data_IF_822426083583
#
_entry.id   IF_822426083583
#
_cell.length_a   1.000
_cell.length_b   1.000
_cell.length_c   1.000
_cell.angle_alpha   90.00
_cell.angle_beta   90.00
_cell.angle_gamma   90.00
#
_symmetry.space_group_name_H-M   'P 1'
#
loop_
_entity.id
_entity.type
_entity.pdbx_description
1 polymer ?
#
# COMPACT_ATOMS: atom_id res chain seq x y z
N UNK A 1 13.97 -14.20 -19.48
CA UNK A 1 15.16 -12.62 -18.69
C UNK A 1 14.85 -12.44 -17.61
N UNK A 2 13.55 -12.77 -16.77
CA UNK A 2 12.70 -12.28 -15.50
C UNK A 2 12.91 -13.23 -14.54
N UNK A 3 13.08 -14.57 -14.70
CA UNK A 3 12.85 -15.53 -13.13
C UNK A 3 14.43 -15.23 -12.33
N UNK A 4 15.56 -15.27 -12.77
CA UNK A 4 16.94 -14.81 -12.39
C UNK A 4 17.08 -13.77 -11.60
N UNK A 5 16.49 -12.47 -12.38
CA UNK A 5 16.43 -10.97 -11.56
C UNK A 5 15.57 -11.06 -10.55
N UNK A 6 14.00 -11.42 -10.65
CA UNK A 6 13.46 -11.47 -9.52
C UNK A 6 14.05 -12.28 -7.83
N UNK A 7 14.81 -13.17 -7.97
CA UNK A 7 15.13 -14.10 -7.08
C UNK A 7 16.51 -13.23 -6.25
N UNK A 8 17.36 -12.28 -7.03
CA UNK A 8 18.18 -11.70 -6.52
C UNK A 8 17.71 -9.58 -5.75
N UNK A 9 15.92 -9.56 -5.84
CA UNK A 9 15.60 -7.99 -5.65
C UNK A 9 15.02 -8.75 -4.41
N UNK A 10 13.97 -9.71 -3.97
CA UNK A 10 13.54 -9.92 -2.91
C UNK A 10 13.67 -11.08 -1.75
N UNK A 11 14.12 -10.74 -0.73
CA UNK A 11 14.88 -11.67 0.32
C UNK A 11 13.05 -12.27 1.29
N UNK A 12 13.30 -12.96 0.71
CA UNK A 12 11.67 -14.06 1.72
C UNK A 12 12.25 -15.02 2.59
N UNK A 13 11.66 -14.13 4.08
CA UNK A 13 12.08 -15.13 5.42
C UNK A 13 11.15 -16.23 5.32
N UNK A 14 11.00 -16.99 6.64
CA UNK A 14 10.53 -18.33 6.84
C UNK A 14 8.84 -18.56 6.94
N UNK A 15 8.24 -19.61 6.53
CA UNK A 15 6.63 -19.27 6.59
C UNK A 15 5.74 -18.71 5.98
N UNK A 16 6.51 -17.93 4.72
CA UNK A 16 5.40 -17.18 4.07
C UNK A 16 4.37 -17.73 3.07
N UNK A 17 3.70 -17.56 2.84
CA UNK A 17 2.55 -17.57 1.61
C UNK A 17 2.31 -16.46 0.66
N UNK A 18 2.51 -16.88 -0.37
CA UNK A 18 2.53 -16.38 -1.76
C UNK A 18 1.22 -16.63 -3.01
N UNK A 19 0.39 -16.23 -2.87
CA UNK A 19 -0.53 -16.72 -3.96
C UNK A 19 -0.10 -16.31 -5.18
N UNK A 20 -0.95 -16.86 -6.31
CA UNK A 20 -0.50 -16.51 -7.78
C UNK A 20 -1.09 -15.74 -8.16
N UNK A 21 -0.32 -15.37 -9.17
CA UNK A 21 -0.12 -13.40 -10.09
C UNK A 21 0.17 -13.01 -9.37
N UNK A 22 0.98 -12.83 -8.03
CA UNK A 22 1.33 -11.72 -7.06
C UNK A 22 2.91 -11.83 -7.95
N UNK A 23 3.32 -10.48 -7.95
CA UNK A 23 4.52 -9.73 -8.93
C UNK A 23 5.27 -9.07 -7.49
N UNK A 24 6.49 -9.07 -7.32
CA UNK A 24 8.00 -8.82 -6.30
C UNK A 24 8.49 -8.16 -6.97
N UNK A 25 9.23 -7.03 -6.45
CA UNK A 25 10.49 -6.03 -6.79
C UNK A 25 10.10 -5.84 -8.67
N UNK A 26 9.05 -5.24 -8.69
CA UNK A 26 8.81 -4.63 -10.19
C UNK A 26 9.49 -3.31 -9.69
N UNK A 27 9.90 -2.26 -10.89
CA UNK A 27 9.87 -1.01 -10.99
C UNK A 27 9.08 -0.45 -10.51
N UNK A 28 8.79 0.58 -9.60
CA UNK A 28 7.95 1.72 -9.89
C UNK A 28 7.92 2.59 -10.02
N UNK A 29 6.58 3.69 -10.02
CA UNK A 29 6.57 4.69 -10.93
C UNK A 29 7.78 5.98 -10.49
N UNK A 30 8.64 5.34 -10.98
CA UNK A 30 10.18 6.70 -11.06
C UNK A 30 10.55 7.35 -12.10
N UNK A 31 10.28 8.33 -12.89
CA UNK A 31 10.32 9.40 -13.41
C UNK A 31 10.50 10.41 -13.00
N UNK A 32 12.30 11.55 -13.85
CA UNK A 32 12.18 12.65 -13.59
C UNK A 32 11.82 13.21 -14.87
N UNK A 33 11.29 14.73 -15.01
CA UNK A 33 10.70 15.47 -16.13
C UNK A 33 12.46 16.18 -16.55
N UNK A 34 12.56 15.97 -18.18
CA UNK A 34 13.59 16.56 -18.65
C UNK A 34 13.03 17.20 -19.94
N UNK A 35 12.61 18.73 -19.60
CA UNK A 35 11.51 19.38 -20.80
C UNK A 35 10.50 18.88 -21.03
N UNK A 36 10.22 18.30 -22.27
CA UNK A 36 8.62 18.15 -22.21
C UNK A 36 8.80 16.13 -22.09
N UNK A 37 9.47 15.36 -21.65
CA UNK A 37 10.26 14.29 -21.63
C UNK A 37 10.31 13.48 -20.41
N UNK A 38 9.92 12.45 -19.96
CA UNK A 38 10.03 11.92 -18.59
C UNK A 38 10.86 10.46 -18.89
N UNK A 39 12.26 10.42 -18.64
CA UNK A 39 13.35 9.91 -17.99
C UNK A 39 13.42 9.15 -16.90
N UNK A 40 13.45 7.33 -16.94
CA UNK A 40 13.74 6.95 -16.18
C UNK A 40 13.98 7.10 -14.77
N UNK A 41 13.62 6.79 -13.53
CA UNK A 41 15.14 6.50 -12.56
C UNK A 41 15.19 5.63 -11.95
N UNK A 42 16.29 4.61 -12.38
CA UNK A 42 16.91 3.71 -11.90
C UNK A 42 16.11 3.12 -10.75
N UNK A 43 15.53 2.07 -10.37
CA UNK A 43 15.27 1.60 -9.19
C UNK A 43 16.42 0.25 -8.32
N UNK A 44 17.25 0.74 -7.81
CA UNK A 44 18.41 0.12 -7.38
C UNK A 44 18.25 -0.83 -6.29
N UNK A 45 16.90 -0.78 -5.23
CA UNK A 45 16.64 -1.04 -3.82
C UNK A 45 16.00 -2.64 -4.02
N UNK A 46 15.35 -3.10 -2.95
CA UNK A 46 15.13 -4.31 -3.09
C UNK A 46 13.36 -4.27 -2.18
N UNK A 47 13.16 -5.45 -2.00
CA UNK A 47 11.58 -5.74 -1.54
C UNK A 47 12.17 -7.01 0.05
N UNK A 48 12.39 -6.60 1.08
CA UNK A 48 12.21 -7.22 2.22
C UNK A 48 11.21 -7.96 2.64
N UNK A 49 10.89 -8.94 3.17
CA UNK A 49 10.06 -9.65 3.72
C UNK A 49 9.77 -10.69 4.44
N UNK A 50 9.28 -10.29 5.80
CA UNK A 50 9.74 -10.82 7.30
C UNK A 50 8.97 -12.43 7.09
N UNK A 51 9.12 -12.85 8.39
CA UNK A 51 8.89 -14.48 8.87
C UNK A 51 7.30 -14.11 9.10
N UNK A 52 6.38 -15.25 8.60
CA UNK A 52 4.66 -15.56 8.63
C UNK A 52 4.24 -14.79 7.61
N UNK A 53 4.72 -14.14 6.89
CA UNK A 53 3.66 -13.10 5.76
C UNK A 53 2.95 -14.20 5.06
N UNK A 54 1.79 -13.29 4.59
CA UNK A 54 0.91 -13.97 3.74
C UNK A 54 0.63 -13.05 2.81
N UNK A 55 0.74 -13.08 1.40
CA UNK A 55 0.20 -12.04 0.26
C UNK A 55 -0.46 -12.68 -0.78
N UNK A 56 -1.76 -12.01 -0.43
CA UNK A 56 -2.99 -12.62 -1.63
C UNK A 56 -2.53 -12.76 -2.88
N UNK A 57 -3.53 -13.11 -3.91
CA UNK A 57 -3.70 -13.19 -5.44
C UNK A 57 -3.44 -11.73 -6.05
N UNK A 58 -2.76 -11.66 -7.10
CA UNK A 58 -2.82 -10.68 -7.77
C UNK A 58 -1.96 -8.97 -7.13
N UNK A 59 -1.17 -9.35 -6.25
CA UNK A 59 -0.49 -8.25 -5.56
C UNK A 59 0.55 -7.73 -6.36
N UNK A 60 0.78 -6.47 -6.29
CA UNK A 60 1.72 -5.83 -7.19
C UNK A 60 2.82 -5.30 -5.81
N UNK A 61 4.23 -5.53 -5.60
CA UNK A 61 4.87 -5.00 -4.63
C UNK A 61 5.85 -4.41 -5.37
N UNK A 62 6.11 -3.14 -5.57
CA UNK A 62 7.23 -2.57 -5.85
C UNK A 62 8.20 -2.17 -5.23
N UNK A 63 9.79 -2.40 -6.02
CA UNK A 63 10.65 -2.44 -5.84
C UNK A 63 11.43 -0.82 -4.82
N UNK A 64 11.94 -0.74 -3.54
CA UNK A 64 12.08 0.83 -3.27
C UNK A 64 12.97 1.08 -4.68
N UNK A 65 13.10 2.25 -4.69
CA UNK A 65 14.19 3.10 -5.73
C UNK A 65 15.70 3.11 -5.04
N UNK A 66 15.73 3.08 -3.88
CA UNK A 66 17.18 2.71 -2.99
C UNK A 66 16.53 2.44 -1.85
N UNK A 67 17.37 1.34 -1.10
CA UNK A 67 16.85 1.04 0.27
C UNK A 67 16.11 -0.24 -0.36
N UNK A 68 15.06 -0.49 0.63
CA UNK A 68 14.24 -1.70 0.53
C UNK A 68 12.69 -0.86 0.85
N UNK A 69 11.70 -1.66 0.38
CA UNK A 69 10.03 -1.92 0.54
C UNK A 69 9.80 -2.79 1.41
N UNK A 70 9.60 -2.90 2.45
CA UNK A 70 9.40 -3.55 3.68
C UNK A 70 8.33 -3.69 4.56
N UNK A 71 8.32 -5.43 4.29
CA UNK A 71 6.69 -6.04 4.94
C UNK A 71 7.16 -6.83 6.14
N UNK A 72 6.98 -6.79 6.96
CA UNK A 72 7.82 -6.88 8.78
C UNK A 72 6.78 -8.67 9.04
N UNK A 73 7.42 -8.92 10.16
CA UNK A 73 6.79 -10.14 10.50
C UNK A 73 5.24 -10.23 10.63
N UNK A 74 4.34 -11.39 10.39
CA UNK A 74 3.25 -11.55 10.44
C UNK A 74 2.26 -10.66 9.41
N UNK A 75 2.88 -10.25 8.62
CA UNK A 75 1.52 -9.03 7.66
C UNK A 75 1.21 -9.95 7.36
N UNK A 76 -0.42 -9.78 6.92
CA UNK A 76 -1.27 -9.83 6.00
C UNK A 76 -2.35 -8.68 4.63
N UNK A 77 -1.90 -9.86 3.34
CA UNK A 77 -2.38 -8.78 2.55
C UNK A 77 -2.89 -9.38 1.63
N UNK A 78 -4.39 -9.25 1.15
CA UNK A 78 -5.39 -9.43 0.73
C UNK A 78 -5.10 -9.86 -0.72
N UNK A 79 -6.01 -9.69 -1.67
CA UNK A 79 -5.44 -9.90 -3.05
C UNK A 79 -5.55 -8.84 -4.00
N UNK A 80 -5.46 -8.38 -4.62
CA UNK A 80 -5.07 -7.34 -5.61
C UNK A 80 -4.76 -6.27 -4.67
N UNK A 81 -3.87 -5.74 -4.11
CA UNK A 81 -2.89 -4.73 -3.39
C UNK A 81 -1.75 -4.31 -3.92
N UNK A 82 -1.92 -3.45 -4.36
CA UNK A 82 -0.47 -2.04 -4.93
C UNK A 82 -0.07 -1.52 -3.36
N UNK A 83 1.44 -1.91 -3.32
CA UNK A 83 2.14 -1.61 -2.51
C UNK A 83 3.52 -0.82 -3.52
N UNK A 84 3.44 0.49 -3.51
CA UNK A 84 4.69 1.15 -4.13
C UNK A 84 5.77 1.28 -3.62
N UNK A 85 6.81 1.56 -4.12
CA UNK A 85 8.11 1.50 -3.55
C UNK A 85 8.35 2.34 -2.21
N UNK A 86 9.68 1.99 -1.65
CA UNK A 86 10.20 2.27 -0.35
C UNK A 86 8.80 2.61 0.88
N UNK A 87 7.93 1.86 0.66
CA UNK A 87 6.48 1.43 2.13
C UNK A 87 7.48 0.54 2.80
N UNK A 88 6.55 1.15 4.10
CA UNK A 88 7.18 0.39 5.42
C UNK A 88 5.79 -0.14 6.08
N UNK A 89 5.66 -1.43 5.89
CA UNK A 89 4.40 -2.64 6.58
C UNK A 89 4.80 -2.49 8.06
N UNK A 90 4.48 -2.16 8.92
CA UNK A 90 4.82 -2.65 10.70
C UNK A 90 4.42 -4.52 10.68
N UNK A 91 4.92 -5.25 11.66
CA UNK A 91 4.40 -6.52 12.20
C UNK A 91 2.86 -6.46 12.37
N UNK A 92 2.14 -7.69 12.13
CA UNK A 92 1.29 -8.24 12.17
C UNK A 92 0.08 -7.19 11.70
N UNK A 93 0.29 -6.26 11.19
CA UNK A 93 -0.77 -5.62 10.51
C UNK A 93 -1.48 -6.28 9.25
N UNK A 94 -2.53 -5.89 8.75
CA UNK A 94 -3.41 -6.58 7.84
C UNK A 94 -4.16 -5.68 7.04
N UNK A 95 -4.39 -6.01 5.76
CA UNK A 95 -4.63 -4.87 4.43
C UNK A 95 -5.96 -5.68 3.70
N UNK A 96 -6.82 -5.33 3.28
CA UNK A 96 -7.76 -5.46 3.03
C UNK A 96 -8.11 -5.72 1.54
N UNK A 97 -8.60 -6.25 0.54
CA UNK A 97 -8.32 -6.66 -0.93
C UNK A 97 -8.56 -4.68 -1.59
N UNK A 98 -8.15 -5.26 -2.59
CA UNK A 98 -7.60 -3.74 -4.09
C UNK A 98 -7.73 -2.22 -2.96
N UNK A 99 -7.05 -2.74 -1.85
CA UNK A 99 -5.99 -1.44 -0.90
C UNK A 99 -5.12 -1.05 -1.95
N UNK A 100 -4.58 0.35 -2.72
CA UNK A 100 -3.34 1.12 -3.08
C UNK A 100 -2.86 2.16 -2.28
N UNK A 101 -1.59 1.61 -1.69
CA UNK A 101 -0.70 2.48 -1.45
C UNK A 101 0.46 3.03 -2.41
N UNK A 102 0.80 4.81 -1.90
CA UNK A 102 1.85 5.13 -2.58
C UNK A 102 3.23 5.08 -2.00
N UNK A 103 3.91 5.88 -2.33
CA UNK A 103 5.06 5.63 -2.51
C UNK A 103 5.63 6.01 -1.02
N UNK A 104 6.30 5.67 -0.26
CA UNK A 104 6.83 5.83 0.91
C UNK A 104 6.14 6.25 2.39
N UNK A 105 4.78 5.23 1.66
CA UNK A 105 3.99 5.11 3.06
C UNK A 105 5.11 4.42 4.00
N UNK A 106 4.53 4.63 5.07
CA UNK A 106 5.10 3.56 6.38
C UNK A 106 3.48 3.84 7.35
N UNK A 107 3.02 2.13 7.61
CA UNK A 107 2.14 1.41 8.49
C UNK A 107 3.11 1.00 9.70
N UNK A 108 2.29 1.74 10.75
CA UNK A 108 2.68 0.79 12.02
C UNK A 108 2.06 -0.53 12.37
N UNK A 109 2.76 -1.09 13.58
CA UNK A 109 2.44 -2.17 13.72
C UNK A 109 0.94 -2.21 14.18
N UNK A 110 0.36 -4.06 14.10
CA UNK A 110 -0.89 -4.24 14.75
C UNK A 110 -2.11 -3.16 13.75
N UNK A 111 -1.69 -2.67 12.60
CA UNK A 111 -2.77 -1.92 12.48
C UNK A 111 -3.64 -2.85 11.50
N UNK A 112 -5.47 -2.02 10.75
CA UNK A 112 -6.06 -2.92 10.04
C UNK A 112 -6.47 -1.89 9.19
N UNK A 113 -6.03 -2.33 7.80
CA UNK A 113 -6.42 -1.42 6.89
C UNK A 113 -7.59 -1.95 5.87
N UNK A 114 -9.03 -1.42 6.10
CA UNK A 114 -10.00 -1.98 5.18
C UNK A 114 -10.15 -2.33 3.92
N UNK A 115 -10.75 -3.13 3.00
CA UNK A 115 -10.44 -3.01 1.46
C UNK A 115 -11.02 -1.90 1.01
N UNK A 116 -10.33 -1.69 -0.59
CA UNK A 116 -10.62 -0.21 -1.58
C UNK A 116 -10.29 1.03 -1.39
N UNK A 117 -9.35 0.90 0.35
CA UNK A 117 -8.66 1.85 1.07
C UNK A 117 -7.31 3.10 -0.81
N UNK A 118 -7.54 3.81 -0.41
CA UNK A 118 -6.25 4.30 -1.03
C UNK A 118 -5.58 5.53 0.13
N UNK A 119 -4.35 5.05 -0.08
CA UNK A 119 -3.46 5.89 0.64
C UNK A 119 -2.32 6.43 0.17
N UNK A 120 -2.51 8.04 -0.16
CA UNK A 120 -0.72 8.49 -0.34
C UNK A 120 -0.02 8.58 -0.19
N UNK A 121 0.87 9.24 -1.03
CA UNK A 121 2.60 8.96 -0.87
C UNK A 121 2.95 10.03 0.78
N UNK A 122 4.06 9.17 1.11
CA UNK A 122 4.54 10.10 2.25
C UNK A 122 3.82 10.13 3.35
N UNK A 123 3.09 9.32 3.97
CA UNK A 123 1.98 9.55 5.07
C UNK A 123 2.41 8.31 5.62
N UNK A 124 2.35 8.94 7.18
CA UNK A 124 2.81 7.91 8.50
C UNK A 124 1.60 7.76 9.51
N UNK A 125 1.02 6.10 9.68
CA UNK A 125 -0.02 5.56 10.62
C UNK A 125 0.97 5.07 11.29
N UNK A 126 0.63 5.88 12.49
CA UNK A 126 0.89 5.30 13.73
C UNK A 126 0.56 3.55 14.14
N UNK A 127 1.39 3.18 15.42
CA UNK A 127 0.51 1.37 15.55
C UNK A 127 -1.01 1.49 15.79
N UNK A 128 -1.59 0.41 15.98
CA UNK A 128 -2.97 0.08 16.54
C UNK A 128 -3.95 0.59 15.72
N UNK A 129 -4.02 0.77 14.57
CA UNK A 129 -4.59 2.03 13.96
C UNK A 129 -5.78 0.83 12.75
N UNK A 130 -7.13 1.27 13.01
CA UNK A 130 -7.98 0.87 12.22
C UNK A 130 -8.47 1.41 11.31
N UNK A 131 -8.48 1.73 10.09
CA UNK A 131 -9.23 1.97 8.60
C UNK A 131 -10.11 1.58 8.36
N UNK A 132 -11.12 1.71 8.27
CA UNK A 132 -12.73 1.56 7.40
C UNK A 132 -12.65 1.09 5.65
N UNK A 133 -12.95 0.43 5.75
CA UNK A 133 -13.00 0.15 3.91
C UNK A 133 -13.49 1.60 3.53
N UNK A 134 -12.92 1.54 1.79
CA UNK A 134 -12.96 2.72 1.16
C UNK A 134 -12.87 4.15 1.59
N UNK A 135 -11.94 4.15 2.41
CA UNK A 135 -11.28 5.30 2.81
C UNK A 135 -10.18 6.01 2.34
N UNK A 136 -9.82 7.18 1.79
CA UNK A 136 -8.93 8.06 1.43
C UNK A 136 -8.15 8.36 2.02
N UNK A 137 -7.00 8.30 2.69
CA UNK A 137 -5.90 8.92 3.97
C UNK A 137 -5.25 9.54 3.37
N UNK A 138 -5.49 10.90 3.27
CA UNK A 138 -4.55 12.10 2.69
C UNK A 138 -3.68 13.07 3.70
N UNK A 139 -3.64 12.33 5.15
CA UNK A 139 -2.81 13.08 6.23
C UNK A 139 -2.30 11.78 6.68
N UNK A 140 -1.53 11.98 7.59
CA UNK A 140 -0.65 11.41 8.75
C UNK A 140 -1.82 11.43 9.58
N UNK A 141 -1.58 9.67 10.35
CA UNK A 141 -2.93 9.38 11.47
C UNK A 141 -1.80 9.32 12.64
N UNK A 142 -2.11 10.11 13.72
CA UNK A 142 -0.79 10.37 14.85
C UNK A 142 -1.24 9.75 16.00
N UNK A 143 -2.47 8.83 16.05
CA UNK A 143 -3.21 8.82 17.25
C UNK A 143 -3.67 7.13 16.91
N UNK A 144 -3.46 6.38 18.17
CA UNK A 144 -4.29 5.09 17.58
C UNK A 144 -5.72 4.79 17.55
N UNK A 145 -6.80 4.46 17.06
CA UNK A 145 -7.34 4.45 16.87
C UNK A 145 -8.55 3.97 15.80
N UNK A 146 -9.88 4.24 15.69
CA UNK A 146 -10.15 3.91 14.31
C UNK A 146 -10.71 4.46 13.54
N UNK A 147 -10.76 5.12 12.34
CA UNK A 147 -10.87 5.90 11.25
C UNK A 147 -11.39 5.47 10.11
N UNK A 148 -12.71 6.36 9.66
CA UNK A 148 -13.26 6.39 8.25
C UNK A 148 -13.41 7.84 7.63
N UNK A 149 -13.21 7.09 6.11
CA UNK A 149 -13.62 8.44 5.55
C UNK A 149 -14.51 8.23 4.21
N UNK A 150 -14.85 6.95 3.91
CA UNK A 150 -15.41 6.59 2.57
C UNK A 150 -17.01 7.03 2.73
N UNK A 151 -17.41 7.39 1.69
CA UNK A 151 -18.70 7.49 1.58
C UNK A 151 -19.94 6.92 1.50
N UNK A 152 -20.82 7.81 2.39
CA UNK A 152 -21.79 7.08 3.38
C UNK A 152 -23.03 7.04 1.91
N UNK A 153 -23.45 5.14 1.98
CA UNK A 153 -24.81 4.88 1.71
C UNK A 153 -25.73 5.41 1.82
N UNK A 154 -26.27 5.90 0.95
CA UNK A 154 -27.52 6.47 0.86
C UNK A 154 -28.40 6.72 -0.21
N UNK A 155 -29.78 7.17 -0.06
CA UNK A 155 -30.61 7.20 -1.10
C UNK A 155 -30.17 8.21 -2.15
N UNK A 156 -29.99 7.78 -3.69
CA UNK A 156 -29.65 8.85 -4.65
C UNK A 156 -30.37 10.13 -4.57
N UNK A 157 -31.33 10.57 -4.28
CA UNK A 157 -31.90 11.96 -3.89
C UNK A 157 -31.01 12.66 -2.79
N UNK A 158 -30.82 12.21 -1.84
CA UNK A 158 -30.21 12.48 -0.64
C UNK A 158 -28.49 12.60 -1.05
N UNK A 159 -28.08 11.92 -1.57
CA UNK A 159 -26.91 12.03 -1.92
C UNK A 159 -26.41 13.40 -2.92
N UNK A 160 -27.58 13.36 -3.63
CA UNK A 160 -27.24 14.88 -4.76
C UNK A 160 -27.92 15.88 -3.82
N UNK A 161 -28.63 16.16 -2.73
CA UNK A 161 -28.36 17.29 -1.59
C UNK A 161 -27.33 17.48 -0.95
N UNK A 162 -26.89 16.46 -0.37
CA UNK A 162 -25.23 16.58 0.02
C UNK A 162 -24.30 16.84 -0.77
N UNK A 163 -24.17 16.57 -2.08
CA UNK A 163 -23.08 16.32 -2.54
C UNK A 163 -23.01 18.20 -3.32
N UNK A 164 -24.12 19.02 -3.55
CA UNK A 164 -24.66 20.33 -3.66
C UNK A 164 -23.97 21.12 -2.35
N UNK A 165 -24.41 20.83 -1.36
CA UNK A 165 -23.55 21.51 0.30
C UNK A 165 -22.18 21.37 -0.12
N UNK A 166 -21.53 20.19 -0.33
CA UNK A 166 -19.93 20.15 -0.04
C UNK A 166 -19.64 20.89 -1.21
N UNK A 167 -20.24 21.06 -2.55
CA UNK A 167 -19.24 22.33 -3.28
C UNK A 167 -19.55 23.72 -3.13
N UNK A 168 -20.44 23.88 -1.66
CA UNK A 168 -20.53 25.91 -1.36
C UNK A 168 -19.55 26.07 -0.42
N UNK A 169 -18.35 25.11 -0.08
CA UNK A 169 -17.40 25.17 0.52
C UNK A 169 -16.15 25.93 -0.08
#
# INVERSE_FOLDING_TARGET
LSLRRQRQMCIRDRNCIIHSGTVIGSDGLGFAKNGKKWEKIVHSGKVIIGDNVEIGAGCTIDKASSGATEICNGVKLDNQIHLAHNCHIGENTIIGANTSIAGSVRIGNNCMIGGLCGIVDNIQITDEVTIYPMTFVTNNVKNEGAYSGGPILMEHKDWLKKSVTLRKK
#
